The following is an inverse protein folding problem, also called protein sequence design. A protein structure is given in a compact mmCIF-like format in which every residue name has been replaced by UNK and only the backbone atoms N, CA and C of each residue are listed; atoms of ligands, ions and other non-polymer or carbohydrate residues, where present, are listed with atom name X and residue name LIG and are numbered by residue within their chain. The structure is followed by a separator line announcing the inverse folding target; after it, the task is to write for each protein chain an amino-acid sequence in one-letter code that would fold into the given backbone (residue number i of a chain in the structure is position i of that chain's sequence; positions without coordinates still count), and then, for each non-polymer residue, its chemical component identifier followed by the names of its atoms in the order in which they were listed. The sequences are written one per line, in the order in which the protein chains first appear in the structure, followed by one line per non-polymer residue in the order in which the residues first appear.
data_IF_962240322308
#
_entry.id   IF_962240322308
#
_cell.length_a   1.000
_cell.length_b   1.000
_cell.length_c   1.000
_cell.angle_alpha   90.00
_cell.angle_beta   90.00
_cell.angle_gamma   90.00
#
_symmetry.space_group_name_H-M   'P 1'
#
loop_
_entity.id
_entity.type
_entity.pdbx_description
1 polymer ?
#
# COMPACT_ATOMS: atom_id res chain seq x y z
N UNK A 1 49.95 24.27 16.24
CA UNK A 1 49.33 23.29 15.36
C UNK A 1 48.13 23.96 14.66
N UNK A 2 47.78 23.91 13.50
CA UNK A 2 46.58 24.15 13.02
C UNK A 2 45.52 22.85 12.57
N UNK A 3 44.42 22.71 12.93
CA UNK A 3 43.74 21.29 12.32
C UNK A 3 42.40 21.96 11.59
N UNK A 4 41.94 21.46 10.41
CA UNK A 4 41.20 21.80 9.30
C UNK A 4 40.13 21.00 9.90
N UNK A 5 38.80 21.73 10.26
CA UNK A 5 37.49 21.07 10.10
C UNK A 5 37.04 20.54 9.37
N UNK A 6 35.98 19.69 9.02
CA UNK A 6 35.00 19.46 8.04
C UNK A 6 34.45 20.44 7.43
N UNK A 7 34.09 21.81 8.03
CA UNK A 7 33.47 22.95 7.06
C UNK A 7 34.89 23.94 6.52
N UNK A 8 35.97 23.74 6.25
CA UNK A 8 36.60 24.34 6.29
C UNK A 8 37.57 25.43 7.01
N UNK A 9 37.26 25.74 8.53
CA UNK A 9 37.31 26.60 9.31
C UNK A 9 39.15 25.68 9.37
N UNK A 10 40.41 26.46 10.05
CA UNK A 10 41.25 26.05 10.84
C UNK A 10 41.33 26.86 12.19
N UNK A 11 41.35 25.65 12.85
CA UNK A 11 41.59 26.14 14.48
C UNK A 11 42.71 25.46 14.70
N UNK A 12 43.41 25.99 16.46
CA UNK A 12 44.31 25.55 17.06
C UNK A 12 43.37 24.22 17.44
N UNK A 13 44.78 23.09 17.88
CA UNK A 13 44.64 21.67 18.21
C UNK A 13 44.37 22.09 19.90
N UNK A 14 43.20 21.24 19.96
CA UNK A 14 42.46 21.00 22.02
C UNK A 14 42.66 20.00 22.20
N UNK A 15 43.56 19.50 23.56
CA UNK A 15 43.50 18.27 23.59
C UNK A 15 42.59 18.05 24.64
N UNK A 16 41.56 18.83 24.62
CA UNK A 16 40.65 18.38 26.10
C UNK A 16 39.31 18.22 24.93
N UNK A 17 39.00 18.37 23.43
CA UNK A 17 37.92 17.63 22.78
C UNK A 17 38.20 16.05 22.43
N UNK A 18 39.71 15.94 22.83
CA UNK A 18 39.33 14.78 22.55
C UNK A 18 39.43 13.66 23.57
N UNK A 19 39.50 14.33 24.93
CA UNK A 19 39.41 13.49 26.30
C UNK A 19 38.02 13.89 26.34
N UNK A 20 37.02 14.91 26.00
CA UNK A 20 35.82 14.53 26.29
C UNK A 20 35.14 13.18 25.25
N UNK A 21 36.11 13.34 24.00
CA UNK A 21 34.89 12.15 23.21
C UNK A 21 35.50 10.50 23.29
N UNK A 22 36.68 10.62 24.01
CA UNK A 22 37.35 9.19 24.96
C UNK A 22 36.31 8.84 25.92
N UNK A 23 35.96 9.82 26.81
CA UNK A 23 35.06 9.89 28.04
C UNK A 23 33.82 9.38 27.32
N UNK A 24 33.26 10.00 26.60
CA UNK A 24 31.81 9.23 25.96
C UNK A 24 32.29 7.63 25.28
N UNK A 25 33.19 7.62 25.06
CA UNK A 25 33.11 6.28 24.81
C UNK A 25 33.32 5.24 25.62
N UNK A 26 34.07 5.70 26.34
CA UNK A 26 34.16 4.78 28.07
C UNK A 26 33.20 4.60 28.45
N UNK A 27 32.32 5.45 28.09
CA UNK A 27 30.62 5.03 29.24
C UNK A 27 30.36 4.43 28.35
N UNK A 28 30.13 4.65 26.98
CA UNK A 28 29.23 3.02 26.23
C UNK A 28 30.09 1.80 26.67
N UNK A 29 31.31 1.77 26.39
CA UNK A 29 31.98 0.49 26.89
C UNK A 29 31.88 0.08 27.83
N UNK A 30 31.13 1.35 28.84
CA UNK A 30 31.36 0.64 30.10
C UNK A 30 32.24 0.51 31.22
N UNK A 31 33.50 1.40 30.90
CA UNK A 31 34.45 1.41 31.09
C UNK A 31 35.14 2.53 31.36
N UNK A 32 35.83 2.67 32.78
CA UNK A 32 36.63 3.99 33.17
C UNK A 32 38.27 3.97 32.79
N UNK A 33 38.31 4.71 32.11
CA UNK A 33 39.77 4.85 31.45
C UNK A 33 40.55 6.76 32.82
N UNK A 34 41.53 5.70 33.55
CA UNK A 34 42.53 7.28 34.15
C UNK A 34 43.10 8.26 33.44
N UNK A 35 43.11 9.36 34.44
CA UNK A 35 43.62 10.80 33.94
C UNK A 35 44.94 10.20 33.41
N UNK A 36 45.54 9.35 33.72
CA UNK A 36 46.83 8.97 33.13
C UNK A 36 47.20 7.92 31.79
N UNK A 37 45.81 7.81 31.83
CA UNK A 37 45.23 6.75 30.44
C UNK A 37 44.99 7.56 29.26
N UNK A 38 43.79 9.19 29.47
CA UNK A 38 43.75 9.70 28.66
C UNK A 38 44.64 10.67 28.34
N UNK A 39 45.37 11.04 28.77
CA UNK A 39 46.70 12.40 29.01
C UNK A 39 47.55 11.13 28.07
N UNK A 40 47.81 9.88 28.17
CA UNK A 40 48.71 9.34 27.39
C UNK A 40 48.09 9.31 25.94
N UNK A 41 46.93 8.89 25.65
CA UNK A 41 46.27 8.85 24.05
C UNK A 41 46.10 10.44 23.66
N UNK A 42 45.95 11.48 24.62
CA UNK A 42 46.25 12.91 23.89
C UNK A 42 47.48 13.37 23.34
N UNK A 43 48.75 12.91 24.32
CA UNK A 43 49.94 12.86 24.06
C UNK A 43 50.45 11.87 22.72
N UNK A 44 49.89 10.83 22.44
CA UNK A 44 49.90 9.75 21.77
C UNK A 44 49.78 10.59 20.26
N UNK A 45 48.24 11.06 20.29
CA UNK A 45 47.39 12.20 18.75
C UNK A 45 48.20 13.51 18.48
N UNK A 46 48.74 13.51 19.93
CA UNK A 46 49.32 15.25 19.56
C UNK A 46 51.04 14.78 18.90
N UNK A 47 51.73 13.98 19.17
CA UNK A 47 53.14 13.44 18.93
C UNK A 47 52.88 13.22 17.36
N UNK A 48 51.70 12.19 17.07
CA UNK A 48 51.54 12.16 15.33
C UNK A 48 51.59 13.13 14.51
N UNK A 49 50.07 14.10 14.51
CA UNK A 49 50.00 15.33 14.67
C UNK A 49 51.40 16.47 13.92
N UNK A 50 52.29 16.17 15.00
CA UNK A 50 53.20 16.78 14.73
C UNK A 50 54.28 16.16 13.57
N UNK A 51 53.72 15.11 12.78
CA UNK A 51 54.40 14.40 11.82
C UNK A 51 53.73 14.77 10.51
N UNK A 52 52.70 15.48 10.64
CA UNK A 52 51.42 15.77 9.52
C UNK A 52 51.78 17.12 9.07
N UNK A 53 51.29 17.07 8.14
CA UNK A 53 51.67 18.81 6.98
C UNK A 53 50.29 19.36 7.76
N UNK A 54 51.00 20.56 7.83
CA UNK A 54 49.29 21.07 8.56
C UNK A 54 48.82 21.97 7.73
N UNK A 55 47.72 22.36 7.64
CA UNK A 55 46.01 22.02 8.84
C UNK A 55 46.31 20.33 8.55
N UNK A 56 46.85 19.84 9.67
CA UNK A 56 45.76 18.26 9.38
C UNK A 56 44.39 18.35 9.82
N UNK A 57 43.72 17.64 8.70
CA UNK A 57 42.45 17.26 8.43
C UNK A 57 41.44 16.67 9.90
N UNK A 58 40.43 16.73 10.59
CA UNK A 58 40.10 16.19 11.70
C UNK A 58 39.46 14.90 11.75
N UNK A 59 39.62 14.44 10.35
CA UNK A 59 39.38 12.65 10.13
C UNK A 59 40.36 12.17 10.28
N UNK A 60 41.53 12.57 10.27
CA UNK A 60 43.03 11.85 10.43
C UNK A 60 43.39 12.05 12.15
N UNK A 61 42.85 13.16 12.80
CA UNK A 61 42.86 13.04 13.91
C UNK A 61 41.66 12.06 15.09
N UNK A 62 40.92 11.79 13.97
CA UNK A 62 39.78 10.55 14.77
C UNK A 62 40.58 9.22 14.15
N UNK A 63 41.07 8.95 13.08
CA UNK A 63 41.87 7.98 13.28
C UNK A 63 43.43 7.60 14.23
N UNK A 64 44.09 8.46 14.49
CA UNK A 64 45.00 8.42 15.24
C UNK A 64 44.70 8.02 16.80
N UNK A 65 43.42 8.79 17.35
CA UNK A 65 42.52 8.81 18.08
C UNK A 65 42.06 7.04 18.39
N UNK A 66 41.54 6.53 17.23
CA UNK A 66 41.19 5.25 17.36
C UNK A 66 42.24 4.21 17.33
N UNK A 67 43.53 4.46 17.27
CA UNK A 67 44.84 3.80 17.13
C UNK A 67 45.28 3.51 18.01
N UNK A 68 45.32 5.20 19.03
CA UNK A 68 45.37 4.79 20.13
C UNK A 68 44.76 4.28 21.43
N UNK A 69 43.65 4.66 21.28
CA UNK A 69 42.23 4.18 22.31
C UNK A 69 42.29 2.20 22.11
N UNK A 70 42.56 1.50 20.83
CA UNK A 70 43.34 0.40 20.65
C UNK A 70 44.30 0.20 21.15
N UNK A 71 45.35 0.91 21.36
CA UNK A 71 46.42 0.45 22.43
C UNK A 71 46.44 0.21 23.74
N UNK A 72 45.43 1.03 24.21
CA UNK A 72 45.39 1.45 26.03
C UNK A 72 43.96 0.91 26.36
N UNK A 73 42.98 0.71 25.22
CA UNK A 73 41.81 -0.19 26.01
C UNK A 73 41.64 -0.77 24.46
N UNK A 74 41.30 -1.74 24.32
CA UNK A 74 40.36 -1.62 22.62
C UNK A 74 38.97 -1.78 22.98
N UNK A 75 38.26 -2.37 23.41
CA UNK A 75 36.87 -2.04 24.05
C UNK A 75 36.39 -0.26 23.96
N UNK A 76 37.09 0.13 24.24
CA UNK A 76 36.75 1.56 24.14
C UNK A 76 37.23 2.17 23.07
N UNK A 77 38.18 1.91 22.21
CA UNK A 77 38.55 1.95 20.71
C UNK A 77 37.78 1.31 19.83
N UNK A 78 37.03 0.12 20.21
CA UNK A 78 35.90 -0.03 19.45
C UNK A 78 34.69 0.55 18.92
N UNK A 79 34.15 0.62 20.59
CA UNK A 79 32.82 1.65 20.67
C UNK A 79 33.24 3.28 20.28
N UNK A 80 34.41 4.39 20.00
CA UNK A 80 34.94 5.26 19.52
C UNK A 80 34.69 5.09 17.71
N UNK A 81 34.97 3.79 17.26
CA UNK A 81 34.74 4.08 16.38
C UNK A 81 33.38 3.27 15.54
N UNK A 82 32.75 2.94 15.88
CA UNK A 82 31.50 2.35 15.96
C UNK A 82 30.59 3.74 16.01
N UNK A 83 30.70 4.31 17.02
CA UNK A 83 30.14 5.74 17.32
C UNK A 83 30.87 6.45 15.81
N UNK A 84 31.74 6.37 15.91
CA UNK A 84 32.28 7.75 14.30
C UNK A 84 31.70 7.06 13.19
N UNK A 85 31.62 5.83 12.99
CA UNK A 85 30.71 5.23 11.60
C UNK A 85 29.54 5.11 11.39
N UNK A 86 29.14 5.28 12.47
CA UNK A 86 27.32 5.28 12.77
C UNK A 86 27.22 6.60 12.27
N UNK A 87 27.96 7.85 13.25
CA UNK A 87 27.80 9.38 12.57
C UNK A 87 28.13 9.21 11.15
N UNK A 88 28.87 8.39 10.68
CA UNK A 88 29.21 9.53 9.23
C UNK A 88 27.67 8.47 8.45
N UNK A 89 27.11 7.39 8.58
CA UNK A 89 26.26 6.65 7.88
C UNK A 89 24.94 7.43 8.24
N UNK A 90 24.78 8.05 9.44
CA UNK A 90 23.83 9.22 9.70
C UNK A 90 23.72 10.47 8.72
N UNK A 91 24.67 10.54 9.11
CA UNK A 91 25.36 11.82 7.38
C UNK A 91 24.75 11.55 6.41
N UNK A 92 25.01 10.53 6.21
CA UNK A 92 25.16 10.30 4.43
C UNK A 92 23.70 10.16 3.68
N UNK A 93 22.59 9.20 5.43
CA UNK A 93 21.48 9.29 5.36
C UNK A 93 20.82 10.16 4.86
N UNK A 94 21.05 11.24 5.58
CA UNK A 94 20.36 12.28 5.72
C UNK A 94 20.91 13.34 4.43
N UNK A 95 21.79 12.92 3.94
CA UNK A 95 22.00 13.60 2.56
C UNK A 95 21.06 13.28 1.50
N UNK A 96 21.01 11.99 1.65
CA UNK A 96 20.10 11.36 0.30
C UNK A 96 18.65 11.61 0.75
N UNK A 97 18.09 11.38 2.33
CA UNK A 97 16.91 11.97 2.33
C UNK A 97 16.66 13.51 1.59
N UNK A 98 17.43 14.58 2.23
CA UNK A 98 17.39 16.10 2.16
C UNK A 98 17.50 16.06 0.26
N UNK A 99 18.52 14.66 -0.62
CA UNK A 99 18.31 14.91 -2.43
C UNK A 99 17.22 14.54 -2.21
N UNK A 100 16.48 13.53 -2.09
CA UNK A 100 15.23 13.21 -2.88
C UNK A 100 14.09 14.51 -2.29
N UNK A 101 14.53 14.88 -1.04
CA UNK A 101 13.18 15.82 -1.03
C UNK A 101 12.92 16.86 -2.07
N UNK A 102 14.72 17.48 -1.93
CA UNK A 102 14.87 18.71 -3.19
C UNK A 102 14.15 17.83 -4.75
N UNK A 103 14.36 16.72 -5.02
CA UNK A 103 13.84 16.07 -6.21
C UNK A 103 12.54 16.18 -6.15
N UNK A 104 11.96 15.50 -5.27
CA UNK A 104 10.18 15.35 -5.00
C UNK A 104 9.59 17.02 -5.12
N UNK A 105 10.13 18.03 -4.36
CA UNK A 105 9.43 19.30 -4.22
C UNK A 105 9.84 20.06 -5.81
N UNK A 106 11.14 19.43 -6.53
CA UNK A 106 10.47 20.13 -8.26
C UNK A 106 10.33 19.22 -9.51
N UNK A 107 10.34 17.96 -9.10
CA UNK A 107 10.12 17.12 -10.08
C UNK A 107 9.07 15.92 -10.04
N UNK A 108 8.15 16.04 -8.88
CA UNK A 108 7.23 15.01 -8.39
C UNK A 108 8.06 13.77 -8.55
N UNK A 109 7.05 12.90 -7.83
CA UNK A 109 7.36 11.34 -8.39
C UNK A 109 6.44 10.79 -9.29
N UNK A 110 7.45 10.25 -10.24
CA UNK A 110 6.61 10.00 -11.66
C UNK A 110 6.76 8.45 -11.78
N UNK A 111 7.54 7.69 -10.84
CA UNK A 111 7.42 5.83 -10.62
C UNK A 111 6.05 4.91 -10.49
N UNK A 112 5.18 5.45 -9.59
CA UNK A 112 4.22 5.38 -9.34
C UNK A 112 2.85 5.47 -9.46
N UNK A 113 2.42 4.90 -10.52
CA UNK A 113 1.23 5.15 -10.97
C UNK A 113 0.02 5.37 -10.12
N UNK A 114 -0.15 4.99 -8.76
CA UNK A 114 -1.48 5.09 -8.02
C UNK A 114 -1.19 6.27 -7.50
N UNK A 115 -0.28 7.27 -7.41
CA UNK A 115 0.26 8.31 -6.74
C UNK A 115 0.29 9.42 -7.21
N UNK A 116 -0.75 10.37 -7.09
CA UNK A 116 -0.31 12.06 -7.83
C UNK A 116 0.57 12.78 -6.52
N UNK A 117 1.82 12.59 -6.99
CA UNK A 117 2.28 13.37 -6.64
C UNK A 117 2.41 15.42 -6.96
N UNK A 118 1.02 15.39 -7.26
CA UNK A 118 0.89 16.91 -7.42
C UNK A 118 0.58 17.76 -6.03
N UNK A 119 -0.43 16.33 -4.94
CA UNK A 119 -0.80 16.89 -3.95
C UNK A 119 0.19 16.97 -2.44
N UNK A 120 0.06 17.96 -1.93
CA UNK A 120 0.93 18.36 -0.56
C UNK A 120 1.12 17.18 0.09
N UNK A 121 0.14 16.46 0.28
CA UNK A 121 0.15 15.57 1.48
C UNK A 121 0.95 14.27 0.61
N UNK A 122 0.88 14.11 -0.72
CA UNK A 122 1.39 12.60 -1.02
C UNK A 122 2.71 13.36 -1.18
N UNK A 123 3.37 14.66 -1.46
CA UNK A 123 4.71 14.73 -1.50
C UNK A 123 5.20 14.80 0.48
N UNK A 124 4.53 14.98 1.35
CA UNK A 124 5.02 14.78 2.62
C UNK A 124 5.00 13.73 2.87
N UNK A 125 3.94 12.62 2.66
CA UNK A 125 4.11 11.00 2.56
C UNK A 125 5.06 10.29 1.90
N UNK A 126 5.49 10.90 0.36
CA UNK A 126 6.71 10.24 -0.41
C UNK A 126 8.13 10.72 0.38
N UNK A 127 8.16 12.25 0.83
CA UNK A 127 9.03 12.43 2.04
C UNK A 127 9.53 12.06 3.11
N UNK A 128 8.60 11.40 3.60
CA UNK A 128 8.29 10.37 4.74
C UNK A 128 8.45 9.10 5.08
N UNK A 129 8.56 8.20 3.33
CA UNK A 129 8.67 7.24 3.36
C UNK A 129 10.02 6.95 2.80
N UNK A 130 10.86 8.12 2.28
CA UNK A 130 12.54 7.94 2.03
C UNK A 130 12.98 7.45 3.74
N UNK A 131 12.63 8.68 4.18
CA UNK A 131 13.21 8.37 6.01
C UNK A 131 13.01 7.19 5.99
N UNK A 132 12.03 6.18 5.86
CA UNK A 132 11.83 5.13 6.57
C UNK A 132 12.81 3.87 5.76
N UNK A 133 12.30 4.04 4.45
CA UNK A 133 13.03 3.27 3.54
C UNK A 133 15.31 2.89 3.84
N UNK A 134 15.34 4.43 4.26
CA UNK A 134 16.88 4.83 4.72
C UNK A 134 16.78 4.28 6.05
N UNK A 135 16.15 4.29 6.87
CA UNK A 135 15.84 3.75 8.57
C UNK A 135 16.17 1.91 8.55
N UNK A 136 15.32 1.65 7.98
CA UNK A 136 15.42 0.17 6.93
C UNK A 136 16.58 -0.03 6.69
N UNK A 137 17.23 0.02 5.33
CA UNK A 137 18.61 0.01 4.94
C UNK A 137 19.95 -0.33 6.35
N UNK A 138 19.44 0.80 7.03
CA UNK A 138 20.38 0.68 8.17
C UNK A 138 20.52 -0.15 9.27
N UNK A 139 19.13 -0.28 9.77
CA UNK A 139 18.91 -1.15 11.03
C UNK A 139 18.01 -2.32 10.38
N UNK A 140 17.79 -2.70 9.34
CA UNK A 140 17.33 -4.15 9.00
C UNK A 140 17.93 -5.13 8.20
N UNK A 141 18.47 -4.51 7.04
CA UNK A 141 19.51 -4.91 5.84
C UNK A 141 21.05 -5.35 7.16
N UNK A 142 21.84 -6.31 6.84
CA UNK A 142 23.11 -6.81 6.98
C UNK A 142 23.70 -5.70 5.88
N UNK A 143 25.38 -5.67 5.97
CA UNK A 143 26.42 -5.20 4.72
C UNK A 143 26.02 -5.79 3.36
N UNK A 144 25.75 -7.66 3.22
CA UNK A 144 25.80 -7.95 2.10
C UNK A 144 24.76 -7.79 1.42
N UNK A 145 23.59 -7.96 2.18
CA UNK A 145 21.91 -7.58 2.06
C UNK A 145 21.62 -5.91 1.47
N UNK A 146 22.48 -5.29 2.15
CA UNK A 146 22.36 -3.62 1.20
C UNK A 146 23.14 -3.84 0.20
N UNK A 147 24.25 -4.63 0.07
CA UNK A 147 25.14 -4.15 -1.23
C UNK A 147 24.60 -5.07 -2.43
N UNK A 148 24.10 -6.44 -1.98
CA UNK A 148 23.24 -7.10 -2.94
C UNK A 148 21.76 -6.36 -3.46
N UNK A 149 21.26 -4.99 -2.66
CA UNK A 149 20.20 -4.63 -3.24
C UNK A 149 20.73 -3.41 -3.44
N UNK A 150 22.05 -2.25 -3.75
CA UNK A 150 22.59 -2.01 -4.42
C UNK A 150 22.95 -2.22 -5.71
N UNK A 151 23.52 -3.44 -5.72
CA UNK A 151 24.27 -3.76 -7.03
C UNK A 151 22.63 -4.34 -7.71
N UNK A 152 21.28 -4.73 -7.66
CA UNK A 152 20.93 -5.32 -8.02
C UNK A 152 20.58 -6.76 -8.31
N UNK A 153 21.14 -7.14 -7.50
CA UNK A 153 21.10 -8.76 -7.08
C UNK A 153 19.61 -9.13 -6.39
N UNK A 154 19.00 -8.26 -5.36
CA UNK A 154 17.83 -8.38 -4.62
C UNK A 154 17.39 -7.26 -4.67
N UNK A 155 16.12 -7.42 -4.42
CA UNK A 155 14.75 -6.62 -4.27
C UNK A 155 14.29 -6.13 -3.37
N UNK A 156 13.77 -5.45 -2.19
CA UNK A 156 13.63 -5.90 -1.18
C UNK A 156 12.28 -4.57 -1.62
N UNK A 157 11.39 -5.16 -1.39
CA UNK A 157 9.59 -4.90 -1.67
C UNK A 157 9.32 -3.68 -0.44
N UNK A 158 8.76 -2.57 -0.49
CA UNK A 158 7.99 -1.42 0.19
C UNK A 158 8.62 -1.33 1.73
N UNK A 159 10.05 -1.50 1.66
CA UNK A 159 11.23 -0.79 2.82
C UNK A 159 10.41 -0.18 3.66
N UNK A 160 10.05 1.14 3.19
CA UNK A 160 9.33 2.15 4.17
C UNK A 160 7.63 1.62 4.80
N UNK A 161 7.43 0.31 4.27
CA UNK A 161 6.33 0.49 5.19
C UNK A 161 6.43 -1.23 6.07
N UNK A 162 6.91 -1.76 5.84
CA UNK A 162 7.14 -2.76 6.25
C UNK A 162 7.17 -2.61 7.98
N UNK A 163 7.61 -2.24 8.47
CA UNK A 163 7.63 -1.84 9.98
C UNK A 163 6.45 -1.27 10.39
N UNK A 164 5.54 -0.99 9.75
CA UNK A 164 4.31 0.01 10.69
C UNK A 164 2.87 -0.42 9.71
N UNK A 165 3.26 -1.11 9.16
CA UNK A 165 1.77 -1.56 8.35
C UNK A 165 1.58 -2.95 7.74
N UNK A 166 0.54 -3.88 7.54
CA UNK A 166 0.05 -5.03 7.29
C UNK A 166 0.48 -4.63 5.51
N UNK A 167 0.78 -5.80 4.67
CA UNK A 167 1.10 -6.02 3.43
C UNK A 167 -0.34 -5.74 2.64
N UNK A 168 -1.06 -7.19 2.39
CA UNK A 168 -2.13 -7.28 1.44
C UNK A 168 -2.94 -8.19 2.35
N UNK A 169 -4.43 -7.78 2.06
CA UNK A 169 -5.65 -8.74 2.25
C UNK A 169 -6.83 -9.10 1.58
N UNK A 170 -7.48 -10.38 1.85
CA UNK A 170 -8.15 -10.89 2.07
C UNK A 170 -9.95 -10.14 2.66
N UNK A 171 -10.60 -9.37 2.16
CA UNK A 171 -10.98 -8.66 3.10
C UNK A 171 -12.59 -9.22 3.44
N UNK A 172 -13.23 -9.88 4.26
CA UNK A 172 -14.66 -10.09 4.26
C UNK A 172 -15.40 -9.04 4.66
N UNK A 173 -16.03 -8.65 3.30
CA UNK A 173 -17.00 -7.62 3.71
C UNK A 173 -18.23 -8.15 3.86
N UNK A 174 -18.46 -9.53 3.76
CA UNK A 174 -19.53 -10.41 4.03
C UNK A 174 -20.17 -10.16 5.44
N UNK A 175 -19.12 -10.77 6.34
CA UNK A 175 -19.29 -10.82 7.41
C UNK A 175 -19.16 -9.55 8.33
N UNK A 176 -18.85 -8.56 7.82
CA UNK A 176 -18.76 -7.31 8.47
C UNK A 176 -20.19 -6.32 7.96
N UNK A 177 -21.03 -6.79 6.79
CA UNK A 177 -21.88 -6.41 6.82
C UNK A 177 -22.97 -7.18 7.74
N UNK A 178 -23.05 -8.11 8.40
CA UNK A 178 -23.75 -8.95 8.31
C UNK A 178 -24.10 -8.54 10.22
N UNK A 179 -22.65 -8.57 10.39
CA UNK A 179 -22.26 -8.02 12.17
C UNK A 179 -22.63 -6.47 12.47
N UNK A 180 -21.68 -5.55 11.48
CA UNK A 180 -21.78 -4.37 11.34
C UNK A 180 -20.98 -4.09 11.74
N UNK A 181 -20.33 -2.89 11.56
CA UNK A 181 -18.69 -2.57 11.59
C UNK A 181 -18.55 -0.83 12.31
N UNK A 182 -17.45 -0.82 13.18
CA UNK A 182 -17.41 0.43 14.28
C UNK A 182 -16.14 0.92 13.10
N UNK A 183 -16.21 2.37 12.64
CA UNK A 183 -15.37 2.67 11.92
C UNK A 183 -15.20 3.95 12.67
N UNK A 184 -14.21 4.77 13.16
CA UNK A 184 -13.51 5.90 13.64
C UNK A 184 -14.66 6.86 14.93
N UNK A 185 -15.33 5.77 15.43
CA UNK A 185 -16.13 5.73 16.43
C UNK A 185 -17.72 5.90 16.20
N UNK A 186 -17.53 5.11 14.75
CA UNK A 186 -19.42 5.45 14.46
C UNK A 186 -19.54 3.93 13.98
N UNK A 187 -20.64 3.42 14.45
CA UNK A 187 -20.98 2.29 14.51
C UNK A 187 -22.26 1.28 13.28
N UNK A 188 -21.96 1.05 12.51
CA UNK A 188 -22.85 1.10 11.44
C UNK A 188 -23.43 -0.24 11.67
N UNK A 189 -24.54 -0.31 11.31
CA UNK A 189 -25.70 -1.26 10.86
C UNK A 189 -26.15 -2.10 10.16
N UNK A 190 -26.72 -3.11 10.02
CA UNK A 190 -26.98 -3.91 9.00
C UNK A 190 -27.38 -2.96 7.93
N UNK A 191 -27.04 -2.81 6.73
CA UNK A 191 -27.93 -1.74 5.72
C UNK A 191 -28.88 -2.38 5.22
N UNK A 192 -30.14 -1.40 4.87
CA UNK A 192 -30.95 -2.15 4.15
C UNK A 192 -31.13 -1.83 2.43
N UNK A 193 -30.56 -0.96 2.03
CA UNK A 193 -30.91 -0.52 0.39
C UNK A 193 -29.62 -0.92 -0.41
N UNK A 194 -29.52 -1.15 -1.80
CA UNK A 194 -28.83 -0.92 -2.14
C UNK A 194 -27.53 0.45 -2.19
N UNK A 195 -28.03 1.63 -2.45
CA UNK A 195 -26.90 2.76 -1.81
C UNK A 195 -26.41 2.88 -1.28
N UNK A 196 -27.22 2.46 0.08
CA UNK A 196 -26.03 2.48 1.75
C UNK A 196 -25.49 1.21 2.02
N UNK A 197 -25.94 0.00 1.36
CA UNK A 197 -24.69 -0.94 1.23
C UNK A 197 -23.30 -0.25 0.35
N UNK A 198 -23.33 -0.03 -1.09
CA UNK A 198 -22.56 0.51 -1.42
C UNK A 198 -22.02 1.36 -0.88
N UNK A 199 -22.02 2.40 -0.38
CA UNK A 199 -21.67 3.51 0.50
C UNK A 199 -20.87 3.21 1.74
N UNK A 200 -21.35 1.76 2.31
CA UNK A 200 -20.11 1.61 3.63
C UNK A 200 -19.49 0.66 2.56
N UNK A 201 -19.57 -0.42 1.92
CA UNK A 201 -18.23 -0.76 1.33
C UNK A 201 -17.35 0.08 0.67
N UNK A 202 -17.73 1.02 -0.07
CA UNK A 202 -16.78 2.27 -0.04
C UNK A 202 -16.21 2.61 1.02
N UNK A 203 -16.44 2.96 2.24
CA UNK A 203 -15.84 3.60 3.24
C UNK A 203 -15.22 2.62 3.82
N UNK A 204 -15.25 1.40 4.18
CA UNK A 204 -14.42 -0.02 4.64
C UNK A 204 -13.46 0.11 3.49
N UNK A 205 -13.60 -0.33 2.23
CA UNK A 205 -12.27 -0.22 1.47
C UNK A 205 -11.25 0.42 2.05
N UNK A 206 -11.89 2.25 1.56
CA UNK A 206 -11.18 3.28 1.75
C UNK A 206 -10.44 3.48 3.07
N UNK A 207 -10.96 2.43 4.06
CA UNK A 207 -11.01 2.94 5.29
C UNK A 207 -9.48 1.91 5.73
N UNK A 208 -10.18 0.24 5.33
CA UNK A 208 -9.08 -0.44 5.25
C UNK A 208 -7.81 -0.44 4.20
N UNK A 209 -7.97 0.35 3.06
CA UNK A 209 -6.93 0.14 2.70
C UNK A 209 -5.58 1.64 2.84
N UNK A 210 -6.20 2.56 3.73
CA UNK A 210 -5.43 3.30 4.21
C UNK A 210 -4.12 2.78 5.28
N UNK A 211 -4.96 1.81 6.06
CA UNK A 211 -3.97 0.94 7.10
C UNK A 211 -2.90 -0.25 6.65
N UNK A 212 -3.22 -0.32 5.30
CA UNK A 212 -2.20 -1.43 4.24
C UNK A 212 -1.17 -1.02 3.35
N UNK A 213 -0.26 -1.41 3.10
CA UNK A 213 0.25 -0.93 1.92
C UNK A 213 0.66 -1.69 0.22
N UNK A 214 -0.13 -2.93 0.56
CA UNK A 214 -0.92 -3.65 -0.15
C UNK A 214 -1.74 -3.42 -0.65
N UNK A 215 -2.63 -4.69 -1.59
CA UNK A 215 -3.70 -4.84 -2.15
C UNK A 215 -4.54 -5.29 -1.08
N UNK A 216 -6.22 -5.03 -0.94
CA UNK A 216 -7.05 -5.69 -0.67
C UNK A 216 -8.26 -6.08 -1.36
N UNK A 217 -8.58 -7.40 -1.89
CA UNK A 217 -9.57 -7.93 -2.17
C UNK A 217 -10.86 -8.38 -1.28
N UNK A 218 -11.93 -7.77 -1.83
CA UNK A 218 -13.12 -8.00 -1.64
C UNK A 218 -13.51 -9.25 -2.51
N UNK A 219 -13.73 -10.56 -2.01
CA UNK A 219 -14.44 -11.46 -2.81
C UNK A 219 -15.77 -11.51 -2.94
N UNK A 220 -16.38 -12.27 -3.94
CA UNK A 220 -17.79 -12.12 -4.56
C UNK A 220 -18.46 -11.28 -4.38
N UNK A 221 -17.85 -10.13 -5.10
CA UNK A 221 -19.18 -9.03 -4.67
C UNK A 221 -20.33 -8.60 -5.21
N UNK A 222 -20.24 -9.98 -6.20
CA UNK A 222 -21.65 -10.32 -7.35
C UNK A 222 -22.35 -10.63 -6.43
N UNK A 223 -22.05 -12.17 -5.33
CA UNK A 223 -22.99 -12.38 -4.19
C UNK A 223 -23.11 -12.04 -2.88
N UNK A 224 -22.08 -10.82 -2.48
CA UNK A 224 -22.43 -10.16 -1.81
C UNK A 224 -23.47 -8.68 -1.60
N UNK A 225 -23.38 -8.55 -3.16
CA UNK A 225 -24.80 -7.49 -3.63
C UNK A 225 -25.72 -8.08 -3.87
N UNK A 226 -25.82 -8.69 -4.60
CA UNK A 226 -27.66 -9.75 -4.73
C UNK A 226 -28.35 -9.37 -4.19
N UNK A 227 -28.58 -10.20 -2.59
CA UNK A 227 -29.33 -9.80 -1.29
C UNK A 227 -29.89 -8.03 -1.60
N UNK A 228 -29.59 -7.26 -2.01
CA UNK A 228 -29.38 -5.56 -1.60
C UNK A 228 -30.09 -5.82 -3.37
N UNK A 229 -29.24 -5.89 -3.82
CA UNK A 229 -30.17 -5.41 -5.54
C UNK A 229 -31.68 -6.24 -5.79
N UNK A 230 -32.12 -7.36 -4.98
CA UNK A 230 -32.90 -8.56 -5.21
C UNK A 230 -33.86 -7.14 -4.44
N UNK A 231 -33.46 -6.93 -2.77
CA UNK A 231 -34.41 -5.89 -2.28
C UNK A 231 -35.03 -4.58 -2.87
N UNK A 232 -33.61 -3.74 -3.20
CA UNK A 232 -33.73 -3.07 -4.54
C UNK A 232 -35.09 -2.92 -5.64
N UNK A 233 -34.99 -3.79 -6.24
CA UNK A 233 -35.96 -4.19 -6.65
C UNK A 233 -37.52 -4.58 -6.67
N UNK A 234 -37.56 -4.76 -5.44
CA UNK A 234 -38.74 -5.17 -4.46
C UNK A 234 -39.47 -3.72 -4.07
N UNK A 235 -38.21 -3.05 -3.13
CA UNK A 235 -38.89 -1.84 -3.26
C UNK A 235 -39.12 -0.38 -4.64
N UNK A 236 -38.51 -1.05 -5.73
CA UNK A 236 -39.29 -0.64 -6.72
C UNK A 236 -40.13 -0.38 -7.43
N UNK A 237 -40.53 -1.99 -7.29
CA UNK A 237 -41.60 -2.95 -7.80
C UNK A 237 -42.97 -2.42 -6.96
N UNK A 238 -42.77 -2.02 -5.67
CA UNK A 238 -43.78 -1.15 -4.97
C UNK A 238 -44.44 -0.32 -4.92
N UNK A 239 -42.83 0.78 -5.29
CA UNK A 239 -43.02 2.37 -5.76
C UNK A 239 -43.80 2.48 -6.98
N UNK A 240 -43.30 1.64 -7.67
CA UNK A 240 -44.13 2.18 -9.52
C UNK A 240 -45.67 1.33 -9.17
N UNK A 241 -46.05 0.23 -8.28
CA UNK A 241 -47.19 -0.35 -8.30
C UNK A 241 -47.99 0.57 -7.64
N UNK A 242 -47.78 1.26 -6.40
CA UNK A 242 -48.34 2.70 -5.77
C UNK A 242 -48.69 3.55 -6.86
N UNK A 243 -47.09 4.06 -7.46
CA UNK A 243 -47.95 5.35 -8.60
C UNK A 243 -48.77 4.91 -9.22
N UNK A 244 -49.14 3.52 -10.27
CA UNK A 244 -49.53 3.27 -11.45
C UNK A 244 -50.88 3.28 -10.37
N UNK A 245 -51.20 2.56 -9.58
CA UNK A 245 -52.50 2.33 -8.78
C UNK A 245 -53.40 3.83 -8.47
N UNK A 246 -52.37 4.46 -8.22
CA UNK A 246 -52.80 6.13 -8.22
C UNK A 246 -53.25 7.40 -9.38
N UNK A 247 -52.54 6.48 -10.56
CA UNK A 247 -52.60 7.51 -11.98
C UNK A 247 -53.60 6.32 -12.61
N UNK A 248 -53.52 5.69 -12.38
CA UNK A 248 -54.52 4.52 -13.17
C UNK A 248 -55.88 4.33 -13.13
N UNK A 249 -56.58 5.01 -12.25
CA UNK A 249 -57.55 4.62 -12.09
C UNK A 249 -58.71 4.06 -12.59
N UNK A 250 -59.12 2.93 -12.36
CA UNK A 250 -60.33 1.84 -13.44
C UNK A 250 -59.76 1.40 -14.64
N UNK A 251 -58.41 1.15 -14.87
CA UNK A 251 -57.80 0.62 -15.89
C UNK A 251 -57.10 -0.41 -15.32
N UNK A 252 -57.12 -1.67 -16.08
CA UNK A 252 -56.22 -3.02 -15.26
C UNK A 252 -54.68 -2.41 -15.49
N UNK A 253 -54.36 -2.43 -14.41
CA UNK A 253 -52.61 -3.16 -14.57
C UNK A 253 -51.85 -3.62 -15.04
N UNK A 254 -50.91 -3.49 -16.05
CA UNK A 254 -49.99 -4.12 -16.65
C UNK A 254 -48.64 -4.96 -15.35
N UNK A 255 -48.70 -5.46 -14.64
CA UNK A 255 -47.70 -6.27 -13.83
C UNK A 255 -46.49 -6.54 -14.57
N UNK A 256 -46.78 -6.65 -15.55
CA UNK A 256 -45.06 -6.74 -16.33
C UNK A 256 -44.46 -5.88 -16.92
N UNK A 257 -45.48 -4.39 -17.30
CA UNK A 257 -44.60 -3.40 -17.18
C UNK A 257 -44.36 -2.64 -16.13
N UNK A 258 -45.00 -2.94 -14.60
CA UNK A 258 -44.70 -2.49 -13.55
C UNK A 258 -43.08 -2.97 -13.36
N UNK A 259 -42.90 -4.30 -14.06
CA UNK A 259 -42.09 -5.25 -13.22
C UNK A 259 -40.71 -4.80 -14.42
N UNK A 260 -40.93 -4.72 -15.52
CA UNK A 260 -39.69 -4.14 -16.16
C UNK A 260 -39.30 -2.47 -15.87
N UNK A 261 -39.68 -1.42 -15.66
CA UNK A 261 -39.92 -0.16 -15.13
C UNK A 261 -38.91 -0.67 -13.81
N UNK A 262 -39.51 -1.33 -12.97
CA UNK A 262 -38.78 -1.43 -11.61
C UNK A 262 -37.41 -1.97 -12.02
N UNK A 263 -37.33 -2.91 -13.07
CA UNK A 263 -36.15 -3.65 -13.40
C UNK A 263 -35.00 -2.67 -13.81
N UNK A 264 -35.27 -1.60 -14.48
CA UNK A 264 -34.66 -0.36 -14.96
C UNK A 264 -34.24 0.28 -13.82
N UNK A 265 -34.94 0.95 -13.05
CA UNK A 265 -34.57 1.70 -11.80
C UNK A 265 -33.63 0.94 -10.97
N UNK A 266 -33.97 -0.04 -10.95
CA UNK A 266 -32.99 -0.81 -9.95
C UNK A 266 -31.79 -0.92 -10.66
N UNK A 267 -31.15 -1.73 -11.89
CA UNK A 267 -30.20 -1.55 -12.99
C UNK A 267 -29.80 0.43 -12.80
N UNK A 268 -30.09 1.11 -13.14
CA UNK A 268 -29.72 2.55 -12.70
C UNK A 268 -28.99 3.00 -11.98
N UNK A 269 -29.70 2.23 -10.61
CA UNK A 269 -29.20 2.79 -9.09
C UNK A 269 -27.79 2.20 -8.95
N UNK A 270 -27.94 0.64 -9.07
CA UNK A 270 -26.73 -0.45 -9.16
C UNK A 270 -25.58 0.53 -10.08
N UNK A 271 -25.97 1.05 -11.09
CA UNK A 271 -24.90 0.96 -12.18
C UNK A 271 -24.47 2.56 -11.22
N UNK A 272 -25.04 3.78 -10.86
CA UNK A 272 -24.63 4.67 -10.36
C UNK A 272 -24.00 4.20 -9.23
N UNK A 273 -24.40 3.72 -8.32
CA UNK A 273 -23.56 3.33 -7.16
C UNK A 273 -22.19 2.73 -7.60
N UNK A 274 -22.01 1.78 -8.39
CA UNK A 274 -20.66 1.05 -9.26
C UNK A 274 -19.82 2.21 -9.91
N UNK A 275 -20.35 3.16 -10.12
CA UNK A 275 -19.78 4.55 -11.12
C UNK A 275 -19.25 5.12 -10.08
N UNK A 276 -19.96 5.88 -8.81
CA UNK A 276 -19.96 6.22 -7.78
C UNK A 276 -18.22 5.75 -7.10
N UNK A 277 -18.33 3.96 -6.94
CA UNK A 277 -17.31 3.56 -6.24
C UNK A 277 -15.70 3.38 -6.76
N UNK A 278 -15.97 3.11 -8.27
CA UNK A 278 -14.76 3.48 -8.85
C UNK A 278 -14.39 4.84 -9.24
N UNK A 279 -15.18 5.87 -8.91
CA UNK A 279 -14.40 7.40 -8.95
C UNK A 279 -13.82 7.79 -8.12
N UNK A 280 -14.39 7.19 -6.83
CA UNK A 280 -14.04 7.42 -5.28
C UNK A 280 -12.43 6.60 -5.87
N UNK A 281 -12.29 5.62 -5.99
CA UNK A 281 -11.26 4.27 -5.71
C UNK A 281 -10.29 5.54 -7.06
N UNK A 282 -10.20 6.00 -7.43
CA UNK A 282 -9.62 6.56 -8.86
C UNK A 282 -9.19 8.03 -8.30
N UNK A 283 -9.87 8.63 -7.45
CA UNK A 283 -10.21 10.54 -7.76
C UNK A 283 -9.73 10.56 -6.27
N UNK A 284 -9.72 9.82 -5.06
CA UNK A 284 -9.70 10.17 -3.69
C UNK A 284 -8.50 8.95 -3.13
N UNK A 285 -7.56 10.04 -2.81
CA UNK A 285 -6.07 9.34 -2.32
C UNK A 285 -6.84 9.18 -0.88
N UNK A 286 -6.35 7.75 -0.17
CA UNK A 286 -6.04 7.79 1.13
C UNK A 286 -5.06 9.14 1.94
N UNK A 287 -5.36 9.02 3.28
CA UNK A 287 -4.51 9.81 4.02
C UNK A 287 -2.71 9.54 3.68
N UNK A 288 -2.24 8.90 3.05
CA UNK A 288 -1.08 8.90 2.57
C UNK A 288 -0.26 9.21 1.18
N UNK A 289 -1.70 9.68 0.42
CA UNK A 289 -1.64 10.21 -0.72
C UNK A 289 -1.36 8.81 -1.97
N UNK A 290 -1.31 7.61 -1.99
CA UNK A 290 -1.76 6.70 -2.58
C UNK A 290 -2.84 6.67 -2.42
N UNK A 291 -3.87 6.13 -4.21
CA UNK A 291 -4.83 5.70 -4.53
C UNK A 291 -5.18 4.02 -4.01
N UNK A 292 -6.69 3.70 -3.41
CA UNK A 292 -7.11 2.46 -2.37
C UNK A 292 -6.58 1.25 -3.82
N UNK A 293 -5.90 -0.03 -3.54
CA UNK A 293 -5.76 -0.82 -4.29
C UNK A 293 -6.62 -1.78 -4.09
N UNK A 294 -7.59 -1.50 -4.76
CA UNK A 294 -8.79 -2.45 -4.46
C UNK A 294 -9.02 -3.83 -5.39
N UNK A 295 -8.95 -4.44 -5.40
CA UNK A 295 -9.61 -5.79 -6.22
C UNK A 295 -10.93 -6.15 -6.01
N UNK A 296 -11.80 -6.44 -7.55
CA UNK A 296 -13.20 -7.41 -6.85
C UNK A 296 -13.10 -8.45 -7.67
N UNK A 297 -13.35 -9.68 -7.28
CA UNK A 297 -13.43 -11.45 -8.00
C UNK A 297 -15.30 -11.19 -7.71
N UNK A 298 -15.82 -11.85 -8.99
CA UNK A 298 -16.96 -12.12 -9.30
C UNK A 298 -17.00 -13.66 -10.16
N UNK A 299 -18.07 -13.80 -10.40
CA UNK A 299 -18.27 -14.90 -12.00
C UNK A 299 -18.79 -16.15 -11.47
N UNK A 300 -18.77 -16.27 -10.29
CA UNK A 300 -19.53 -17.73 -9.59
C UNK A 300 -20.83 -17.89 -9.35
N UNK A 301 -22.00 -16.51 -8.94
CA UNK A 301 -23.37 -15.94 -8.51
C UNK A 301 -23.82 -16.72 -9.95
N UNK A 302 -24.78 -17.72 -9.31
CA UNK A 302 -26.06 -18.26 -10.18
C UNK A 302 -27.04 -17.54 -10.57
N UNK A 303 -27.66 -16.80 -9.24
CA UNK A 303 -29.01 -16.10 -9.35
C UNK A 303 -28.85 -14.62 -10.12
N UNK A 304 -29.80 -14.59 -10.50
CA UNK A 304 -30.44 -13.60 -11.61
C UNK A 304 -29.65 -12.31 -10.89
N UNK A 305 -29.42 -11.88 -9.99
CA UNK A 305 -29.37 -10.55 -9.08
C UNK A 305 -27.57 -10.87 -9.14
N UNK A 306 -27.05 -11.75 -8.70
CA UNK A 306 -25.70 -11.85 -8.67
C UNK A 306 -24.86 -11.62 -9.98
N UNK A 307 -25.66 -12.62 -11.39
CA UNK A 307 -25.72 -12.18 -12.75
C UNK A 307 -25.93 -10.64 -12.96
N UNK A 308 -26.73 -9.99 -12.54
CA UNK A 308 -27.07 -8.88 -13.01
C UNK A 308 -25.59 -7.81 -12.14
N UNK A 309 -24.98 -7.77 -11.28
CA UNK A 309 -23.93 -6.88 -10.40
C UNK A 309 -23.01 -7.41 -11.37
N UNK A 310 -22.59 -8.56 -12.09
CA UNK A 310 -21.57 -9.58 -12.57
C UNK A 310 -21.51 -8.41 -13.64
N UNK A 311 -22.55 -8.44 -14.73
CA UNK A 311 -22.94 -7.65 -15.85
C UNK A 311 -22.79 -6.35 -15.32
N UNK A 312 -23.23 -5.92 -14.51
CA UNK A 312 -22.65 -4.36 -14.52
C UNK A 312 -21.55 -3.46 -14.45
N UNK A 313 -21.11 -4.33 -13.28
CA UNK A 313 -19.71 -4.03 -13.15
C UNK A 313 -18.89 -4.07 -14.26
N UNK A 314 -18.64 -5.07 -15.36
CA UNK A 314 -18.17 -5.41 -16.49
C UNK A 314 -18.86 -3.74 -17.63
N UNK A 315 -20.10 -3.50 -17.26
CA UNK A 315 -20.69 -2.60 -17.84
C UNK A 315 -20.19 -1.18 -18.08
N UNK A 316 -20.25 -1.13 -16.63
CA UNK A 316 -19.36 0.23 -16.21
C UNK A 316 -18.03 0.67 -16.43
N UNK A 317 -17.19 -0.37 -16.48
CA UNK A 317 -15.80 -0.80 -16.80
C UNK A 317 -15.42 -0.41 -18.44
N UNK A 318 -16.42 -0.90 -19.15
CA UNK A 318 -16.59 -0.78 -20.19
C UNK A 318 -17.39 0.65 -20.80
N UNK A 319 -17.87 1.50 -20.17
CA UNK A 319 -18.41 2.42 -20.22
C UNK A 319 -17.16 3.42 -20.15
N UNK A 320 -16.62 3.48 -19.32
CA UNK A 320 -15.33 4.60 -18.75
C UNK A 320 -16.14 5.47 -18.01
N UNK A 321 -15.39 6.37 -17.21
CA UNK A 321 -15.96 7.11 -16.27
C UNK A 321 -15.46 9.01 -17.16
N UNK A 322 -16.43 9.78 -16.85
CA UNK A 322 -16.44 11.19 -17.31
C UNK A 322 -16.58 11.23 -18.58
N UNK A 323 -16.95 12.29 -19.73
CA UNK A 323 -16.36 13.06 -20.34
C UNK A 323 -15.73 12.09 -21.64
N UNK A 324 -14.49 12.17 -21.72
CA UNK A 324 -13.63 11.67 -22.21
C UNK A 324 -13.79 9.81 -22.06
N UNK A 325 -14.87 9.14 -21.30
CA UNK A 325 -15.23 8.18 -21.07
C UNK A 325 -13.62 7.45 -21.34
N UNK A 326 -12.86 7.45 -19.80
CA UNK A 326 -11.68 7.01 -19.61
C UNK A 326 -11.57 5.42 -18.21
N UNK A 327 -11.19 4.42 -18.88
CA UNK A 327 -11.76 3.38 -18.48
C UNK A 327 -10.82 3.37 -17.08
N UNK A 328 -11.54 3.11 -16.20
CA UNK A 328 -10.41 3.18 -14.56
C UNK A 328 -10.15 2.02 -14.09
N UNK A 329 -9.00 2.44 -13.20
CA UNK A 329 -7.50 1.57 -13.16
C UNK A 329 -8.38 0.45 -11.93
N UNK A 330 -8.93 0.89 -11.04
CA UNK A 330 -9.61 0.32 -9.93
C UNK A 330 -10.87 0.40 -9.79
N UNK A 331 -11.72 -0.54 -9.02
CA UNK A 331 -11.26 -1.89 -8.55
C UNK A 331 -10.28 -2.55 -9.69
N UNK A 332 -9.55 -3.49 -9.51
CA UNK A 332 -9.00 -4.58 -10.39
C UNK A 332 -10.19 -5.60 -10.24
N UNK A 333 -10.23 -5.92 -11.18
CA UNK A 333 -11.40 -6.27 -11.61
C UNK A 333 -11.04 -8.39 -12.16
N UNK A 334 -11.63 -9.32 -11.29
CA UNK A 334 -10.53 -10.91 -11.89
C UNK A 334 -11.81 -11.59 -11.70
N UNK A 335 -12.53 -12.27 -13.18
CA UNK A 335 -13.38 -13.23 -13.19
C UNK A 335 -12.99 -14.66 -12.57
N UNK A 336 -14.00 -14.99 -11.66
CA UNK A 336 -13.63 -16.71 -11.27
C UNK A 336 -14.50 -17.63 -12.22
N UNK A 337 -13.53 -18.71 -13.15
CA UNK A 337 -13.74 -19.17 -14.10
C UNK A 337 -13.82 -20.83 -13.61
N UNK A 338 -14.73 -21.28 -13.40
CA UNK A 338 -15.17 -22.67 -13.38
C UNK A 338 -15.70 -23.23 -14.66
N UNK A 339 -15.37 -24.56 -15.08
CA UNK A 339 -15.45 -24.81 -16.58
C UNK A 339 -16.80 -25.94 -16.44
N UNK A 340 -16.78 -26.22 -14.98
CA UNK A 340 -18.67 -26.60 -14.93
C UNK A 340 -19.55 -25.97 -14.93
N UNK A 341 -19.34 -24.21 -14.74
CA UNK A 341 -20.24 -23.15 -14.83
C UNK A 341 -20.36 -22.24 -16.00
N UNK A 342 -18.81 -22.22 -16.61
CA UNK A 342 -18.50 -21.30 -17.72
C UNK A 342 -18.48 -22.12 -18.90
N UNK A 343 -18.35 -23.55 -19.07
CA UNK A 343 -17.77 -24.37 -20.32
C UNK A 343 -19.19 -24.33 -21.32
N UNK A 344 -19.20 -25.07 -22.51
CA UNK A 344 -19.51 -24.77 -23.23
C UNK A 344 -20.89 -25.57 -23.02
N UNK A 345 -21.67 -25.07 -22.99
CA UNK A 345 -23.27 -25.41 -23.22
C UNK A 345 -23.65 -25.31 -21.51
N UNK A 346 -23.39 -24.64 -20.45
CA UNK A 346 -23.27 -24.30 -19.66
C UNK A 346 -23.80 -23.36 -18.97
N UNK A 347 -24.22 -23.08 -17.65
CA UNK A 347 -25.50 -22.27 -17.32
C UNK A 347 -25.02 -20.22 -16.91
N UNK A 348 -23.40 -20.73 -16.92
CA UNK A 348 -22.96 -19.03 -16.97
C UNK A 348 -21.80 -18.58 -18.34
N UNK A 349 -22.24 -19.57 -19.57
CA UNK A 349 -21.50 -19.28 -20.68
C UNK A 349 -21.60 -18.08 -20.96
N UNK A 350 -22.47 -17.57 -21.14
CA UNK A 350 -23.05 -16.38 -21.55
C UNK A 350 -22.31 -15.06 -20.60
N UNK A 351 -22.68 -15.47 -19.57
CA UNK A 351 -21.85 -14.22 -18.01
C UNK A 351 -20.13 -14.39 -19.12
N UNK A 352 -19.57 -15.25 -19.39
CA UNK A 352 -18.09 -15.42 -19.08
C UNK A 352 -18.05 -15.24 -21.01
N UNK A 353 -18.61 -15.28 -21.72
CA UNK A 353 -18.35 -14.80 -23.01
C UNK A 353 -18.23 -13.12 -23.10
N UNK A 354 -19.31 -12.77 -22.19
CA UNK A 354 -19.27 -11.36 -22.12
C UNK A 354 -17.59 -10.81 -21.14
N UNK A 355 -17.60 -11.41 -20.39
CA UNK A 355 -16.40 -10.96 -19.40
C UNK A 355 -14.95 -11.07 -20.68
N UNK A 356 -15.18 -12.13 -21.52
CA UNK A 356 -14.12 -12.16 -22.49
C UNK A 356 -13.87 -10.90 -23.51
N UNK A 357 -15.50 -10.49 -24.03
CA UNK A 357 -15.54 -9.59 -24.40
C UNK A 357 -15.33 -8.08 -24.25
N UNK A 358 -14.89 -7.66 -22.58
CA UNK A 358 -15.13 -6.65 -21.42
C UNK A 358 -13.76 -6.70 -21.71
N UNK A 359 -12.84 -8.04 -21.40
CA UNK A 359 -11.53 -8.00 -21.45
C UNK A 359 -10.48 -7.48 -22.88
N UNK A 360 -11.44 -7.56 -23.64
CA UNK A 360 -10.91 -7.51 -24.81
C UNK A 360 -10.68 -5.75 -25.29
N UNK A 361 -11.75 -5.19 -24.74
CA UNK A 361 -12.02 -3.65 -24.85
C UNK A 361 -11.21 -2.78 -23.97
N UNK A 362 -10.61 -3.66 -22.70
CA UNK A 362 -10.86 -2.39 -21.67
C UNK A 362 -9.27 -3.13 -20.83
N UNK A 363 -8.92 -4.35 -21.36
CA UNK A 363 -7.89 -5.40 -20.72
C UNK A 363 -8.34 -5.84 -19.37
N UNK A 364 -9.58 -5.60 -18.96
CA UNK A 364 -10.55 -6.15 -17.44
C UNK A 364 -11.68 -6.79 -17.66
N UNK A 365 -11.72 -7.83 -17.59
CA UNK A 365 -11.37 -8.51 -15.66
C UNK A 365 -9.84 -9.84 -16.57
N UNK A 366 -8.95 -9.87 -15.61
CA UNK A 366 -8.35 -10.75 -15.20
C UNK A 366 -9.36 -11.84 -15.21
N UNK A 367 -8.39 -13.26 -15.59
CA UNK A 367 -9.44 -14.93 -15.03
C UNK A 367 -8.51 -15.48 -14.20
N UNK A 368 -9.35 -16.16 -13.20
CA UNK A 368 -8.64 -16.65 -12.42
C UNK A 368 -9.38 -17.91 -12.58
N UNK A 369 -8.85 -18.79 -12.98
CA UNK A 369 -9.28 -20.58 -12.97
C UNK A 369 -8.95 -21.58 -12.21
N UNK A 370 -10.68 -21.60 -11.59
CA UNK A 370 -10.73 -22.53 -10.25
C UNK A 370 -10.22 -23.91 -10.96
N UNK A 371 -10.81 -24.39 -12.06
CA UNK A 371 -10.85 -25.50 -12.70
C UNK A 371 -9.91 -25.75 -13.92
N UNK A 372 -9.45 -26.74 -13.60
CA UNK A 372 -7.92 -26.75 -14.80
C UNK A 372 -7.29 -28.06 -14.70
N UNK A 373 -6.11 -28.47 -16.03
CA UNK A 373 -5.46 -29.66 -15.57
C UNK A 373 -4.23 -29.10 -15.06
N UNK A 374 -3.72 -28.16 -14.56
CA UNK A 374 -2.98 -28.10 -13.90
C UNK A 374 -3.00 -28.90 -12.09
N UNK A 375 -2.25 -29.74 -12.43
CA UNK A 375 -2.41 -30.68 -11.09
C UNK A 375 -1.73 -30.20 -9.81
N UNK A 376 -1.12 -29.06 -9.69
CA UNK A 376 -0.62 -28.54 -8.51
C UNK A 376 -0.75 -27.27 -8.32
N UNK A 377 -1.89 -26.50 -8.56
CA UNK A 377 -2.27 -26.06 -8.15
C UNK A 377 -3.13 -25.65 -6.87
N UNK A 378 -2.85 -24.84 -5.86
CA UNK A 378 -3.64 -24.57 -4.65
C UNK A 378 -4.56 -24.22 -4.26
N UNK A 379 -4.86 -22.86 -5.59
CA UNK A 379 -6.87 -22.54 -5.63
C UNK A 379 -7.59 -23.37 -5.94
N UNK A 380 -7.03 -24.38 -6.70
CA UNK A 380 -7.68 -25.20 -7.55
C UNK A 380 -8.04 -26.65 -6.41
N UNK A 381 -7.30 -26.71 -5.71
CA UNK A 381 -7.22 -27.75 -4.87
C UNK A 381 -8.33 -27.26 -3.25
N UNK A 382 -8.05 -26.00 -3.06
CA UNK A 382 -8.86 -25.78 -2.39
C UNK A 382 -10.06 -25.48 -2.90
N UNK A 383 -10.08 -24.96 -3.97
CA UNK A 383 -11.51 -24.88 -4.29
C UNK A 383 -12.57 -26.26 -4.82
N UNK A 384 -11.95 -27.12 -5.08
CA UNK A 384 -12.34 -28.67 -5.51
C UNK A 384 -12.59 -29.07 -4.35
N UNK A 385 -11.97 -29.15 -2.99
CA UNK A 385 -12.27 -29.64 -1.76
C UNK A 385 -13.03 -28.94 -0.89
N UNK A 386 -13.18 -27.83 -0.44
CA UNK A 386 -14.25 -27.02 0.00
C UNK A 386 -15.36 -26.03 -0.09
N UNK A 387 -15.36 -26.22 -1.61
CA UNK A 387 -16.31 -25.44 -2.51
C UNK A 387 -15.55 -23.63 -2.26
N UNK A 388 -14.58 -23.44 -1.71
CA UNK A 388 -14.71 -21.91 -1.70
C UNK A 388 -12.95 -21.30 -2.73
N UNK A 389 -13.95 -20.28 -3.31
CA UNK A 389 -13.30 -19.84 -4.25
C UNK A 389 -12.14 -18.52 -3.31
N UNK A 390 -10.74 -18.84 -3.41
CA UNK A 390 -9.86 -18.33 -3.59
C UNK A 390 -9.24 -17.25 -4.33
N UNK A 391 -9.24 -16.12 -4.52
CA UNK A 391 -8.25 -15.20 -5.62
C UNK A 391 -6.71 -14.71 -5.20
N UNK A 392 -6.79 -14.54 -6.12
CA UNK A 392 -5.34 -13.58 -5.94
C UNK A 392 -5.50 -12.04 -5.51
N UNK A 393 -4.48 -11.30 -4.98
CA UNK A 393 -4.81 -10.30 -4.32
C UNK A 393 -4.56 -8.62 -5.80
N UNK A 394 -4.88 -9.29 -7.09
CA UNK A 394 -5.21 -8.39 -7.93
C UNK A 394 -3.62 -7.90 -8.35
N UNK A 395 -2.39 -8.15 -7.67
CA UNK A 395 -0.82 -8.12 -7.84
C UNK A 395 0.09 -9.03 -8.99
#
# INVERSE_FOLDING_TARGET
MKILKKNGLQVDFDGNKIVVAIRKSAERAMVKLTEEQEELIVKGVYNRCLQEEEPVPVSKIHKMVEQELMGVSPRVGEAYANYRNYKITFVAMMDNIMKYQQEMMFLGDRTNANTDSALNTTQATLIGNETLKELYNEFFLNADEQEACKDGYIYVHDKNRRLISTNCCLFDVKTVLEHGVEMSGVKYTQPKYLSSVMGIIKDIIMTAGSNQYGGLTVQSIDEILAPYVKRSFEQHFDEVLRITKRVAKGIKIDYSEVRKEALEETEKELQQGLQAMEIAFNTLPSSRGDFVFVTYTFGLGKTKWARMVARKIMEVRNAGQGEARVPMLFPKLIYLFDHNLHGKGKELREDYEYAVYCQSQTMFPDFCSLTGYSVENDICDIYKRYGVATSAMGE
#
